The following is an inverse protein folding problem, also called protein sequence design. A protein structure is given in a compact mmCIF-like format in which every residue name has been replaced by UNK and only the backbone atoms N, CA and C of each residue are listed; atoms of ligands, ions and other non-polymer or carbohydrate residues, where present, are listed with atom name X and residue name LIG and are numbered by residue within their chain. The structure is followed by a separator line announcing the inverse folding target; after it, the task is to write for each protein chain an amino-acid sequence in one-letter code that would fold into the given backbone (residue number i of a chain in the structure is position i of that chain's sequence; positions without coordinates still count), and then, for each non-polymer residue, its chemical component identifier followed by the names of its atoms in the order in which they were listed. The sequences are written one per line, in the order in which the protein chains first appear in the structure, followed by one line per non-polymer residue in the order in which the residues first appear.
data_IF_431741376013
#
_entry.id   IF_431741376013
#
_cell.length_a   1.000
_cell.length_b   1.000
_cell.length_c   1.000
_cell.angle_alpha   90.00
_cell.angle_beta   90.00
_cell.angle_gamma   90.00
#
_symmetry.space_group_name_H-M   'P 1'
#
loop_
_entity.id
_entity.type
_entity.pdbx_description
1 polymer ?
#
# COMPACT_ATOMS: atom_id res chain seq x y z
N UNK A 1 -20.53 -43.95 -49.96
CA UNK A 1 -19.50 -42.99 -49.09
C UNK A 1 -20.49 -41.12 -49.50
N UNK A 2 -21.20 -41.14 -48.63
CA UNK A 2 -21.84 -39.28 -48.70
C UNK A 2 -21.42 -38.95 -47.79
N UNK A 3 -19.81 -38.29 -47.41
CA UNK A 3 -20.06 -37.62 -45.97
C UNK A 3 -20.51 -36.17 -46.28
N UNK A 4 -21.94 -36.47 -45.47
CA UNK A 4 -23.08 -35.38 -45.57
C UNK A 4 -22.72 -34.56 -43.94
N UNK A 5 -21.28 -34.03 -44.14
CA UNK A 5 -21.09 -32.74 -43.33
C UNK A 5 -22.23 -31.68 -43.22
N UNK A 6 -23.17 -31.32 -42.03
CA UNK A 6 -23.68 -30.34 -42.01
C UNK A 6 -23.37 -29.14 -41.93
N UNK A 7 -23.52 -27.94 -42.64
CA UNK A 7 -22.86 -27.02 -42.46
C UNK A 7 -22.97 -25.87 -41.42
N UNK A 8 -21.73 -26.19 -40.72
CA UNK A 8 -21.45 -25.63 -39.32
C UNK A 8 -22.24 -24.57 -38.89
N UNK A 9 -23.63 -24.07 -38.50
CA UNK A 9 -23.67 -22.44 -38.55
C UNK A 9 -23.14 -21.67 -37.90
N UNK A 10 -22.46 -21.05 -38.49
CA UNK A 10 -21.59 -20.05 -37.84
C UNK A 10 -22.20 -18.78 -37.36
N UNK A 11 -23.36 -18.46 -37.93
CA UNK A 11 -23.80 -18.02 -37.06
C UNK A 11 -24.72 -17.87 -36.01
N UNK A 12 -25.11 -19.22 -35.64
CA UNK A 12 -25.25 -19.51 -34.44
C UNK A 12 -24.20 -20.44 -33.05
N UNK A 13 -22.96 -20.22 -33.91
CA UNK A 13 -21.99 -20.16 -33.12
C UNK A 13 -21.27 -18.56 -32.61
N UNK A 14 -21.49 -17.84 -33.61
CA UNK A 14 -21.19 -16.35 -33.46
C UNK A 14 -21.83 -15.87 -32.25
N UNK A 15 -23.08 -15.94 -32.15
CA UNK A 15 -23.76 -15.67 -31.62
C UNK A 15 -23.84 -16.00 -29.78
N UNK A 16 -23.70 -17.74 -29.56
CA UNK A 16 -23.25 -18.50 -28.62
C UNK A 16 -21.58 -17.87 -28.06
N UNK A 17 -20.98 -17.40 -28.45
CA UNK A 17 -19.66 -16.76 -28.28
C UNK A 17 -19.81 -15.25 -27.64
N UNK A 18 -20.70 -14.94 -28.28
CA UNK A 18 -21.56 -13.38 -27.87
C UNK A 18 -22.05 -13.29 -26.47
N UNK A 19 -22.99 -14.33 -26.04
CA UNK A 19 -23.38 -14.45 -24.61
C UNK A 19 -22.20 -14.97 -24.21
N UNK A 20 -21.66 -15.76 -24.01
CA UNK A 20 -20.06 -15.72 -23.36
C UNK A 20 -19.66 -14.96 -22.67
N UNK A 21 -19.27 -13.61 -23.60
CA UNK A 21 -18.64 -12.73 -23.54
C UNK A 21 -19.22 -11.93 -22.59
N UNK A 22 -20.86 -11.80 -23.49
CA UNK A 22 -21.21 -11.14 -21.98
C UNK A 22 -21.44 -11.63 -20.54
N UNK A 23 -21.70 -12.84 -20.76
CA UNK A 23 -21.81 -13.16 -18.95
C UNK A 23 -19.90 -12.84 -18.49
N UNK A 24 -19.40 -13.16 -19.44
CA UNK A 24 -17.76 -12.97 -19.15
C UNK A 24 -17.27 -11.51 -18.28
N UNK A 25 -17.73 -10.62 -19.12
CA UNK A 25 -18.10 -9.36 -18.53
C UNK A 25 -18.93 -9.02 -17.08
N UNK A 26 -20.10 -9.47 -17.67
CA UNK A 26 -20.91 -9.62 -16.19
C UNK A 26 -19.99 -9.55 -14.96
N UNK A 27 -19.36 -10.85 -15.60
CA UNK A 27 -18.88 -11.52 -14.06
C UNK A 27 -17.65 -10.40 -13.23
N UNK A 28 -16.72 -10.20 -14.78
CA UNK A 28 -15.91 -9.48 -14.31
C UNK A 28 -15.90 -7.82 -13.49
N UNK A 29 -16.89 -7.32 -14.15
CA UNK A 29 -17.85 -5.94 -13.72
C UNK A 29 -18.29 -6.86 -11.78
N UNK A 30 -18.90 -7.41 -11.80
CA UNK A 30 -19.30 -7.23 -10.50
C UNK A 30 -18.20 -8.15 -9.64
N UNK A 31 -16.91 -8.58 -10.17
CA UNK A 31 -15.87 -8.93 -9.43
C UNK A 31 -14.97 -7.62 -8.73
N UNK A 32 -14.96 -6.97 -9.64
CA UNK A 32 -14.44 -5.53 -9.80
C UNK A 32 -15.40 -4.66 -8.35
N UNK A 33 -16.46 -4.65 -8.66
CA UNK A 33 -17.70 -4.00 -7.62
C UNK A 33 -16.95 -4.61 -6.02
N UNK A 34 -17.18 -6.21 -6.21
CA UNK A 34 -16.64 -6.97 -4.87
C UNK A 34 -15.08 -6.33 -4.36
N UNK A 35 -14.83 -6.26 -5.09
CA UNK A 35 -13.26 -6.01 -4.60
C UNK A 35 -13.13 -4.07 -4.04
N UNK A 36 -13.72 -3.47 -5.14
CA UNK A 36 -14.05 -2.17 -4.66
C UNK A 36 -14.62 -2.14 -3.40
N UNK A 37 -15.72 -2.61 -3.02
CA UNK A 37 -16.46 -2.52 -1.51
C UNK A 37 -15.57 -3.67 -0.18
N UNK A 38 -14.59 -3.91 -0.71
CA UNK A 38 -13.71 -4.24 0.28
C UNK A 38 -12.08 -4.17 0.48
N UNK A 39 -11.85 -3.24 -0.73
CA UNK A 39 -10.66 -2.10 -0.85
C UNK A 39 -10.95 -0.73 0.27
N UNK A 40 -12.38 -0.48 -0.06
CA UNK A 40 -12.93 0.68 0.50
C UNK A 40 -12.76 0.65 1.89
N UNK A 41 -12.25 -0.25 2.60
CA UNK A 41 -12.37 -0.42 4.28
C UNK A 41 -11.32 0.35 4.75
N UNK A 42 -11.55 1.82 5.70
CA UNK A 42 -10.40 1.98 6.24
C UNK A 42 -9.70 1.27 7.17
N UNK A 43 -8.65 0.94 7.39
CA UNK A 43 -8.11 0.39 8.35
C UNK A 43 -8.42 0.84 9.96
N UNK A 44 -8.51 -0.16 10.86
CA UNK A 44 -8.62 -0.09 12.21
C UNK A 44 -7.34 0.92 12.63
N UNK A 45 -8.21 1.35 14.03
CA UNK A 45 -7.50 2.13 15.02
C UNK A 45 -6.87 1.07 16.01
N UNK A 46 -5.47 1.93 16.06
CA UNK A 46 -4.80 0.77 17.47
C UNK A 46 -4.00 1.87 18.68
N UNK A 47 -3.73 1.16 19.71
CA UNK A 47 -3.49 1.51 20.82
C UNK A 47 -2.14 1.61 20.49
N UNK A 48 -1.43 2.98 20.59
CA UNK A 48 -0.22 3.67 20.55
C UNK A 48 0.51 3.24 21.28
N UNK A 49 0.54 2.69 22.79
CA UNK A 49 1.23 2.11 23.96
C UNK A 49 0.90 0.82 24.02
N UNK A 50 0.13 0.14 23.46
CA UNK A 50 0.13 -1.48 23.24
C UNK A 50 0.95 -1.55 22.27
N UNK A 51 1.12 -0.90 20.84
CA UNK A 51 2.04 -1.75 19.52
C UNK A 51 3.63 -1.29 20.36
N UNK A 52 4.03 -0.03 21.19
CA UNK A 52 5.19 0.10 21.71
C UNK A 52 5.74 -0.49 22.38
N UNK A 53 4.88 -1.14 23.10
CA UNK A 53 4.96 -2.02 24.53
C UNK A 53 5.63 -3.19 23.45
N UNK A 54 4.48 -3.79 22.69
CA UNK A 54 4.43 -4.82 21.86
C UNK A 54 5.91 -5.13 21.41
N UNK A 55 6.15 -4.30 20.15
CA UNK A 55 7.38 -3.92 19.82
C UNK A 55 8.59 -3.90 21.08
N UNK A 56 8.66 -3.26 21.86
CA UNK A 56 9.74 -3.25 23.06
C UNK A 56 10.21 -4.26 23.43
N UNK A 57 9.07 -5.52 23.56
CA UNK A 57 9.24 -6.72 23.95
C UNK A 57 9.69 -7.48 22.71
N UNK A 58 9.38 -7.55 21.94
CA UNK A 58 9.84 -7.92 20.74
C UNK A 58 11.55 -8.28 20.70
N UNK A 59 11.62 -6.83 20.25
CA UNK A 59 13.14 -6.82 20.22
C UNK A 59 13.74 -6.60 21.10
N UNK A 60 13.33 -6.95 22.77
CA UNK A 60 14.33 -6.45 23.84
C UNK A 60 14.58 -5.10 24.26
N UNK A 61 14.07 -4.09 23.60
CA UNK A 61 14.12 -3.12 23.63
C UNK A 61 13.45 -2.21 25.04
N UNK A 62 14.19 -0.96 25.83
CA UNK A 62 13.31 -0.75 27.04
C UNK A 62 12.65 0.21 25.93
N UNK A 63 11.12 0.98 26.33
CA UNK A 63 10.30 2.32 25.84
C UNK A 63 11.10 3.22 26.83
N UNK A 64 11.82 4.20 25.38
CA UNK A 64 12.21 5.48 26.15
C UNK A 64 11.69 6.38 25.67
N UNK A 65 12.26 7.93 26.09
CA UNK A 65 11.48 9.07 25.33
C UNK A 65 11.30 8.93 23.51
N UNK A 66 10.26 9.62 23.12
CA UNK A 66 10.34 9.03 21.53
C UNK A 66 9.73 7.76 21.03
N UNK A 67 10.61 6.61 21.83
CA UNK A 67 10.06 5.33 21.32
C UNK A 67 8.69 5.13 20.69
N UNK A 68 7.82 5.42 21.21
CA UNK A 68 6.45 5.20 21.39
C UNK A 68 5.91 6.34 20.15
N UNK A 69 6.67 7.27 19.52
CA UNK A 69 6.67 8.10 18.76
C UNK A 69 6.93 7.54 16.99
N UNK A 70 8.03 6.49 17.43
CA UNK A 70 8.98 6.20 15.98
C UNK A 70 8.10 5.17 16.12
N UNK A 71 7.95 4.13 17.49
CA UNK A 71 7.21 2.91 16.62
C UNK A 71 5.59 2.92 16.27
N UNK A 72 5.05 3.87 16.63
CA UNK A 72 3.83 4.91 15.76
C UNK A 72 3.95 5.17 14.46
N UNK A 73 5.17 6.05 14.41
CA UNK A 73 5.39 5.77 12.69
C UNK A 73 5.53 5.12 11.72
N UNK A 74 6.33 3.70 12.06
CA UNK A 74 6.37 2.69 11.98
C UNK A 74 5.18 1.81 11.75
N UNK A 75 4.22 2.02 12.58
CA UNK A 75 2.71 1.05 12.53
C UNK A 75 2.19 1.87 11.24
N UNK A 76 2.25 3.10 11.77
CA UNK A 76 1.34 3.99 10.72
C UNK A 76 1.58 3.65 9.15
N UNK A 77 2.77 3.80 8.73
CA UNK A 77 3.53 3.77 7.60
C UNK A 77 2.98 2.00 7.13
N UNK A 78 3.58 0.72 8.24
CA UNK A 78 3.25 -0.71 7.63
C UNK A 78 1.16 -0.69 7.16
N UNK A 79 0.73 0.31 7.75
CA UNK A 79 -0.78 -0.23 8.13
C UNK A 79 -1.12 0.59 6.91
N UNK A 80 -0.51 1.52 6.08
CA UNK A 80 -0.90 2.25 4.88
C UNK A 80 -0.44 1.19 3.83
N UNK A 81 0.56 0.65 3.87
CA UNK A 81 1.49 -0.67 2.73
C UNK A 81 0.22 -1.82 2.69
N UNK A 82 -0.04 -2.34 3.98
CA UNK A 82 -0.73 -3.88 4.36
C UNK A 82 -2.28 -3.46 4.57
N UNK A 83 -3.15 -2.52 4.31
CA UNK A 83 -4.53 -2.71 4.17
C UNK A 83 -5.20 -3.63 3.02
N UNK A 84 -6.36 -3.43 3.57
CA UNK A 84 -6.93 -4.59 1.85
C UNK A 84 -6.83 -3.95 0.95
N UNK A 85 -5.96 -5.02 -0.01
CA UNK A 85 -5.69 -3.85 -0.88
C UNK A 85 -4.62 -3.80 -1.71
N UNK A 86 -3.66 -3.87 -0.56
CA UNK A 86 -2.32 -3.10 -0.72
C UNK A 86 -2.44 -1.65 -0.70
N UNK A 87 -0.94 -1.13 -1.51
CA UNK A 87 -1.11 0.66 -1.58
C UNK A 87 -1.75 0.79 -2.81
N UNK A 88 -2.77 1.49 -3.50
CA UNK A 88 -3.63 1.17 -4.50
C UNK A 88 -3.32 2.45 -4.99
N UNK A 89 -2.48 3.75 -4.36
CA UNK A 89 -1.97 5.20 -5.33
C UNK A 89 -1.51 4.97 -6.53
N UNK A 90 -0.95 4.11 -6.50
CA UNK A 90 -0.04 4.19 -7.79
C UNK A 90 -0.77 2.87 -8.80
N UNK A 91 -1.79 2.25 -8.10
CA UNK A 91 -2.12 1.11 -9.39
C UNK A 91 -2.59 1.77 -10.29
N UNK A 92 -2.71 0.87 -11.67
CA UNK A 92 -2.64 1.29 -13.01
C UNK A 92 -4.46 0.41 -13.42
N UNK A 93 -4.50 -0.62 -12.87
CA UNK A 93 -5.96 -1.33 -12.86
C UNK A 93 -6.65 -1.44 -12.35
N UNK A 94 -8.10 -2.06 -12.90
CA UNK A 94 -9.27 -1.85 -12.16
C UNK A 94 -9.07 -3.12 -10.85
N UNK A 95 -9.82 -2.61 -9.35
CA UNK A 95 -10.72 -1.98 -9.42
C UNK A 95 -10.36 -0.51 -8.98
N UNK A 96 -8.95 -0.29 -8.57
CA UNK A 96 -8.01 0.77 -8.00
C UNK A 96 -8.29 2.17 -8.84
N UNK A 97 -7.87 2.13 -10.53
CA UNK A 97 -8.44 3.50 -10.86
C UNK A 97 -9.74 3.99 -11.08
N UNK A 98 -10.79 3.06 -10.45
CA UNK A 98 -12.39 3.75 -9.87
C UNK A 98 -12.66 4.18 -8.77
N UNK A 99 -11.59 4.08 -7.36
CA UNK A 99 -11.58 4.26 -6.32
C UNK A 99 -11.16 5.75 -5.78
N UNK A 100 -11.56 6.49 -5.22
CA UNK A 100 -11.06 7.93 -4.65
C UNK A 100 -10.62 8.02 -3.04
N UNK A 101 -11.41 7.31 -2.09
CA UNK A 101 -11.99 7.23 -0.77
C UNK A 101 -10.04 6.89 -0.63
N UNK A 102 -9.85 5.47 -0.88
CA UNK A 102 -8.57 4.99 -0.08
C UNK A 102 -7.36 5.53 -0.62
N UNK A 103 -7.29 6.01 -2.00
CA UNK A 103 -5.94 6.64 -2.73
C UNK A 103 -5.89 7.91 -2.06
N UNK A 104 -6.84 8.48 -2.01
CA UNK A 104 -6.68 9.95 -1.10
C UNK A 104 -6.56 9.66 0.63
N UNK A 105 -6.63 8.81 1.39
CA UNK A 105 -6.09 8.44 2.60
C UNK A 105 -5.77 8.25 2.41
N UNK A 106 -4.73 7.59 1.74
CA UNK A 106 -2.86 7.00 1.63
C UNK A 106 -2.63 8.37 1.35
N UNK A 107 -2.83 9.50 0.55
CA UNK A 107 -1.78 10.56 0.42
C UNK A 107 -2.24 11.23 1.76
N UNK A 108 -2.78 11.17 3.06
CA UNK A 108 -3.15 12.22 3.52
C UNK A 108 -1.95 11.34 5.02
N UNK A 109 -2.22 10.27 4.95
CA UNK A 109 -1.48 9.21 5.60
C UNK A 109 0.66 9.76 5.13
N UNK A 110 0.45 9.27 3.72
CA UNK A 110 1.77 9.24 3.51
C UNK A 110 2.44 11.02 4.07
N UNK A 111 1.50 11.78 3.69
CA UNK A 111 1.97 13.55 4.58
C UNK A 111 2.68 13.11 5.83
N UNK A 112 1.33 12.87 6.68
CA UNK A 112 2.06 12.35 7.62
C UNK A 112 3.06 11.93 8.22
N UNK A 113 3.45 10.32 7.69
CA UNK A 113 5.17 9.69 7.46
C UNK A 113 5.69 10.94 6.86
N UNK A 114 5.59 11.55 6.41
CA UNK A 114 6.87 12.31 5.87
C UNK A 114 7.44 13.45 6.58
N UNK A 115 5.84 14.43 7.03
CA UNK A 115 6.52 15.02 7.88
C UNK A 115 7.05 14.61 9.28
N UNK A 116 6.46 13.73 9.86
CA UNK A 116 7.44 13.11 11.09
C UNK A 116 8.77 12.74 10.65
N UNK A 117 8.98 11.82 9.71
CA UNK A 117 10.31 11.52 9.52
C UNK A 117 11.62 11.95 9.60
N UNK A 118 10.69 12.92 8.48
CA UNK A 118 11.90 14.91 8.52
C UNK A 118 11.55 15.45 9.76
N UNK A 119 10.75 15.57 10.63
CA UNK A 119 10.90 15.84 11.94
C UNK A 119 11.78 15.36 13.03
N UNK A 120 11.63 13.47 12.65
CA UNK A 120 12.45 12.82 14.03
C UNK A 120 14.11 12.87 13.60
N UNK A 121 14.38 13.05 11.83
CA UNK A 121 15.56 13.21 11.27
C UNK A 121 16.35 14.65 11.88
N UNK A 122 15.71 15.56 11.18
CA UNK A 122 16.26 17.11 11.29
C UNK A 122 16.10 17.35 12.75
N UNK A 123 14.81 17.55 13.79
CA UNK A 123 14.89 18.21 15.22
C UNK A 123 15.11 17.40 16.29
N UNK A 124 14.70 15.62 16.22
CA UNK A 124 15.39 14.90 17.04
C UNK A 124 16.30 14.37 17.47
N UNK A 125 16.70 13.81 16.15
CA UNK A 125 17.90 13.08 16.06
C UNK A 125 18.92 14.12 15.61
N UNK A 126 19.27 15.24 15.86
CA UNK A 126 20.62 15.38 15.41
C UNK A 126 20.93 16.27 16.35
N UNK A 127 21.84 16.08 16.83
CA UNK A 127 22.66 17.61 17.76
C UNK A 127 22.78 18.51 17.09
N UNK A 128 22.48 19.57 18.13
CA UNK A 128 22.89 20.90 17.31
C UNK A 128 24.55 21.40 17.45
N UNK A 129 24.91 20.85 18.09
CA UNK A 129 26.69 21.02 18.24
C UNK A 129 27.38 20.62 17.29
N UNK A 130 26.82 18.81 17.03
CA UNK A 130 27.64 17.85 16.51
C UNK A 130 27.50 17.51 15.07
N UNK A 131 26.13 18.11 14.34
CA UNK A 131 25.68 17.46 12.88
C UNK A 131 26.09 16.43 12.90
N UNK A 132 25.86 15.55 13.63
CA UNK A 132 25.84 13.88 13.51
C UNK A 132 24.55 14.09 13.10
N UNK A 133 23.88 12.86 12.16
CA UNK A 133 22.90 12.41 11.71
C UNK A 133 22.37 10.97 12.59
N UNK A 134 21.10 10.46 12.53
CA UNK A 134 20.98 9.18 12.88
C UNK A 134 20.92 8.94 11.52
N UNK A 135 21.80 7.52 11.23
CA UNK A 135 21.99 6.47 9.98
C UNK A 135 20.56 6.09 9.16
N UNK A 136 20.07 5.64 10.13
CA UNK A 136 18.96 5.17 9.77
C UNK A 136 17.87 5.87 9.28
N UNK A 137 17.69 7.33 9.91
CA UNK A 137 16.74 8.46 9.24
C UNK A 137 17.63 8.79 8.40
N UNK A 138 19.07 8.86 8.18
CA UNK A 138 19.39 9.36 7.05
C UNK A 138 18.97 8.49 5.88
N UNK A 139 18.79 7.21 5.80
CA UNK A 139 18.41 6.33 4.81
C UNK A 139 16.57 6.00 4.43
N UNK A 140 16.03 6.28 5.78
CA UNK A 140 14.65 6.35 5.88
C UNK A 140 13.97 7.28 5.08
N UNK A 141 14.50 8.58 5.26
CA UNK A 141 14.02 9.80 4.94
C UNK A 141 13.35 10.12 3.63
N UNK A 142 14.61 10.07 2.41
CA UNK A 142 14.43 10.02 1.33
C UNK A 142 13.62 8.80 0.43
N UNK A 143 13.36 7.85 1.14
CA UNK A 143 12.49 6.33 0.39
C UNK A 143 11.10 7.24 0.94
N UNK A 144 10.81 7.46 2.29
CA UNK A 144 9.36 7.75 2.14
C UNK A 144 9.03 9.39 1.25
N UNK A 145 9.65 9.73 0.84
CA UNK A 145 9.87 11.02 0.05
C UNK A 145 10.05 10.33 -1.55
N UNK A 146 10.18 9.56 -1.89
CA UNK A 146 9.96 8.47 -3.26
C UNK A 146 8.67 8.69 -3.68
N UNK A 147 8.87 9.09 -4.50
CA UNK A 147 7.38 9.27 -5.72
C UNK A 147 6.23 7.95 -5.81
N UNK A 148 5.33 8.72 -5.31
CA UNK A 148 3.89 8.06 -4.70
C UNK A 148 3.09 7.03 -5.78
N UNK A 149 3.59 7.59 -7.00
CA UNK A 149 2.96 7.12 -8.52
C UNK A 149 3.66 6.10 -9.27
N UNK A 150 5.01 5.71 -8.54
CA UNK A 150 5.73 5.02 -9.18
C UNK A 150 5.41 3.13 -9.38
N UNK A 151 4.44 2.71 -10.59
CA UNK A 151 4.53 1.73 -10.19
C UNK A 151 5.09 0.30 -11.06
N UNK A 152 6.64 0.30 -11.74
CA UNK A 152 7.17 -0.57 -12.11
C UNK A 152 8.40 -0.94 -11.68
N UNK A 153 9.39 0.40 -11.97
CA UNK A 153 10.88 0.63 -11.53
C UNK A 153 11.13 1.97 -11.14
N UNK A 154 11.64 2.33 -9.77
CA UNK A 154 11.63 1.25 -8.67
C UNK A 154 9.87 1.47 -8.00
N UNK A 155 9.17 0.26 -7.51
CA UNK A 155 8.31 0.28 -6.96
C UNK A 155 7.87 1.30 -5.63
N UNK A 156 7.08 1.58 -5.38
CA UNK A 156 6.73 3.01 -4.30
C UNK A 156 6.33 2.37 -3.34
N UNK A 157 5.90 0.92 -3.32
CA UNK A 157 5.68 -0.05 -2.18
C UNK A 157 6.84 -0.18 -1.65
N UNK A 158 8.07 -0.87 -2.39
CA UNK A 158 9.25 -1.44 -1.80
C UNK A 158 10.02 -0.44 -1.62
N UNK A 159 9.86 0.97 -1.67
CA UNK A 159 10.93 2.26 -1.51
C UNK A 159 10.35 2.11 0.20
N UNK A 160 9.13 2.31 0.65
CA UNK A 160 8.37 2.71 1.85
C UNK A 160 8.47 1.48 2.91
N UNK A 161 8.47 0.16 2.22
CA UNK A 161 8.87 -0.60 2.96
C UNK A 161 10.46 -0.79 3.44
N UNK A 162 11.15 -0.58 2.31
CA UNK A 162 12.60 -0.33 2.88
C UNK A 162 13.10 0.70 3.68
N UNK A 163 12.28 1.82 3.40
CA UNK A 163 12.23 2.66 4.98
C UNK A 163 11.93 2.44 6.15
N UNK A 164 10.95 1.60 5.98
CA UNK A 164 10.32 0.81 7.54
C UNK A 164 11.22 0.06 7.79
N UNK A 165 11.94 -0.52 7.15
CA UNK A 165 13.31 -1.64 7.18
C UNK A 165 14.22 -0.77 7.99
N UNK A 166 15.02 0.10 7.08
CA UNK A 166 15.75 0.57 7.82
C UNK A 166 15.82 1.12 9.30
N UNK A 167 14.95 1.85 9.66
CA UNK A 167 14.29 2.23 10.87
C UNK A 167 13.79 1.14 11.56
N UNK A 168 14.01 0.03 11.57
CA UNK A 168 13.86 -1.21 12.39
C UNK A 168 15.37 -1.64 13.00
N UNK A 169 16.43 -1.22 12.38
CA UNK A 169 17.57 -1.84 13.09
C UNK A 169 18.21 -0.88 14.26
#
# INVERSE_FOLDING_TARGET
MTDNRYPVNKAAKKRSKLKTLKWLLILFVLANIALMLYYDREPKLFDVKQVATKQAKLHGHEVVTGFTTTVTLLEVAKTMLHKPGGYLSNDKMPPSVFMDNIPNWEYGVLVQVRDLARTLRNDFSRSQSQSLEDEDLKQSDPKFHFDNSSWILPRTESQYQQAIEDMHN
#
